data_IF_517122649811
#
_entry.id   IF_517122649811
#
_cell.length_a   1.000
_cell.length_b   1.000
_cell.length_c   1.000
_cell.angle_alpha   90.00
_cell.angle_beta   90.00
_cell.angle_gamma   90.00
#
_symmetry.space_group_name_H-M   'P 1'
#
loop_
_entity.id
_entity.type
_entity.pdbx_description
1 polymer ?
#
# COMPACT_ATOMS: atom_id res chain seq x y z
N UNK A 1 4.47 18.63 2.28
CA UNK A 1 4.37 17.65 2.19
C UNK A 1 3.30 16.29 1.75
N UNK A 2 3.17 15.79 0.63
CA UNK A 2 2.44 14.53 0.58
C UNK A 2 3.19 13.14 0.59
N UNK A 3 2.44 12.21 1.12
CA UNK A 3 3.04 10.81 1.36
C UNK A 3 2.17 9.48 0.24
N UNK A 4 2.50 8.50 -0.51
CA UNK A 4 2.07 7.53 -0.77
C UNK A 4 2.28 6.42 -0.55
N UNK A 5 1.96 5.68 0.31
CA UNK A 5 2.26 4.61 1.36
C UNK A 5 1.66 2.94 0.33
N UNK A 6 2.67 2.35 -0.04
CA UNK A 6 2.09 1.28 -1.01
C UNK A 6 2.64 -0.16 -0.07
N UNK A 7 1.58 -1.04 -0.34
CA UNK A 7 1.53 -1.92 0.79
C UNK A 7 1.22 -2.79 -0.13
N UNK A 8 2.03 -4.15 -0.03
CA UNK A 8 1.10 -5.44 -0.31
C UNK A 8 1.16 -6.79 0.40
N UNK A 9 -0.18 -6.76 0.00
CA UNK A 9 -1.50 -7.92 0.93
C UNK A 9 -0.28 -8.82 1.89
N UNK A 10 -0.87 -8.85 3.19
CA UNK A 10 0.08 -9.92 3.99
C UNK A 10 0.30 -11.42 3.37
N UNK A 11 0.67 -12.06 3.86
CA UNK A 11 0.97 -13.81 3.55
C UNK A 11 -0.48 -14.67 3.67
N UNK A 12 -0.81 -15.14 2.73
CA UNK A 12 -2.59 -15.44 2.33
C UNK A 12 -1.69 -17.09 2.44
N UNK A 13 -3.60 -17.61 2.87
CA UNK A 13 -3.74 -18.98 3.72
C UNK A 13 -3.77 -19.82 1.90
N UNK A 14 -3.17 -20.55 1.74
CA UNK A 14 -3.28 -21.81 0.83
C UNK A 14 -3.77 -23.08 0.66
N UNK A 15 -4.31 -22.99 2.30
CA UNK A 15 -4.85 -24.85 2.58
C UNK A 15 -6.00 -25.14 1.98
N UNK A 16 -7.04 -24.23 1.61
CA UNK A 16 -8.20 -24.73 0.97
C UNK A 16 -8.35 -24.27 -0.28
N UNK A 17 -9.26 -25.30 -1.21
CA UNK A 17 -9.60 -25.04 -2.61
C UNK A 17 -10.84 -23.61 -2.63
N UNK A 18 -10.47 -22.41 -2.09
CA UNK A 18 -11.20 -20.91 -2.15
C UNK A 18 -11.05 -20.73 -3.38
N UNK A 19 -11.89 -19.96 -4.21
CA UNK A 19 -11.54 -19.06 -4.92
C UNK A 19 -10.88 -17.49 -4.47
N UNK A 20 -9.53 -17.47 -5.48
CA UNK A 20 -8.69 -16.44 -4.99
C UNK A 20 -8.99 -15.32 -4.67
N UNK A 21 -9.98 -14.67 -4.76
CA UNK A 21 -10.37 -13.13 -4.42
C UNK A 21 -11.18 -13.69 -2.82
N UNK A 22 -11.44 -14.41 -2.42
CA UNK A 22 -11.89 -15.11 -1.17
C UNK A 22 -10.65 -15.35 0.12
N UNK A 23 -9.75 -16.07 -0.86
CA UNK A 23 -8.71 -16.39 -0.28
C UNK A 23 -8.01 -15.25 0.96
N UNK A 24 -8.22 -15.68 2.48
CA UNK A 24 -8.17 -14.70 3.38
C UNK A 24 -6.11 -14.43 3.92
N UNK A 25 -6.07 -13.68 4.80
CA UNK A 25 -4.83 -14.17 5.30
C UNK A 25 -4.32 -15.87 6.12
N UNK A 26 -3.23 -16.21 6.34
CA UNK A 26 -2.95 -17.33 7.13
C UNK A 26 -2.02 -16.41 8.41
N UNK A 27 -1.63 -17.56 9.85
CA UNK A 27 -1.31 -16.86 10.78
C UNK A 27 -0.21 -16.12 11.16
N UNK A 28 0.75 -16.10 9.97
CA UNK A 28 1.78 -15.40 9.47
C UNK A 28 1.71 -13.98 9.18
N UNK A 29 0.34 -14.15 8.07
CA UNK A 29 -0.03 -12.77 7.46
C UNK A 29 -0.55 -11.74 8.47
N UNK A 30 -1.42 -12.45 9.46
CA UNK A 30 -1.86 -11.44 10.55
C UNK A 30 -0.57 -11.32 11.93
N UNK A 31 0.25 -11.58 11.81
CA UNK A 31 1.16 -11.59 12.75
C UNK A 31 2.11 -10.64 12.11
N UNK A 32 2.45 -10.28 10.79
CA UNK A 32 2.97 -9.23 9.79
C UNK A 32 2.31 -8.25 9.97
N UNK A 33 1.35 -8.39 9.64
CA UNK A 33 0.18 -7.15 9.70
C UNK A 33 0.96 -6.51 11.43
N UNK A 34 0.45 -7.04 12.31
CA UNK A 34 0.71 -6.54 14.09
C UNK A 34 1.71 -5.85 14.14
N UNK A 35 3.05 -6.20 13.46
CA UNK A 35 4.44 -5.89 13.44
C UNK A 35 4.25 -4.50 12.42
N UNK A 36 3.64 -4.71 11.35
CA UNK A 36 3.77 -3.59 10.73
C UNK A 36 3.18 -2.16 10.95
N UNK A 37 1.92 -3.00 12.20
CA UNK A 37 0.74 -1.56 12.21
C UNK A 37 1.63 -0.71 13.64
N UNK A 38 2.76 -1.88 14.74
CA UNK A 38 3.52 -0.93 15.46
C UNK A 38 4.47 -0.25 14.59
N UNK A 39 5.22 -0.44 13.75
CA UNK A 39 6.23 0.40 13.03
C UNK A 39 5.77 1.40 12.25
N UNK A 40 4.45 1.38 11.54
CA UNK A 40 3.99 2.69 10.77
C UNK A 40 3.43 3.56 11.57
N UNK A 41 3.18 3.26 12.41
CA UNK A 41 2.75 4.52 13.29
C UNK A 41 3.61 5.36 14.15
N UNK A 42 4.74 4.96 14.40
CA UNK A 42 6.07 5.42 14.25
C UNK A 42 6.73 6.35 13.45
N UNK A 43 6.22 6.45 12.37
CA UNK A 43 6.75 6.57 10.63
C UNK A 43 6.18 7.55 9.91
N UNK A 44 4.62 7.16 10.15
CA UNK A 44 4.03 8.23 9.34
C UNK A 44 2.47 8.67 9.96
N UNK A 45 1.65 9.94 9.60
CA UNK A 45 0.68 10.04 10.58
C UNK A 45 -0.72 9.50 9.79
N UNK A 46 -1.70 9.51 10.39
CA UNK A 46 -2.96 8.89 10.30
C UNK A 46 -3.28 9.22 8.69
N UNK A 47 -3.64 7.89 7.50
CA UNK A 47 -3.36 8.06 6.48
C UNK A 47 -5.04 9.25 6.08
N UNK A 48 -5.38 9.72 5.24
CA UNK A 48 -6.27 10.42 4.71
C UNK A 48 -7.63 9.62 3.61
N UNK A 49 -6.51 8.79 2.80
CA UNK A 49 -7.40 8.22 1.95
C UNK A 49 -6.89 6.76 2.11
N UNK A 50 -7.22 5.51 1.69
CA UNK A 50 -7.23 4.59 1.03
C UNK A 50 -7.80 3.84 0.06
N UNK A 51 -7.48 3.13 -0.71
CA UNK A 51 -7.27 3.02 -1.75
C UNK A 51 -6.85 1.25 -1.77
N UNK A 52 -7.89 -0.05 -1.80
CA UNK A 52 -7.69 -1.41 -1.65
C UNK A 52 -8.16 -2.26 -2.44
N UNK A 53 -7.44 -2.91 -2.79
CA UNK A 53 -7.85 -4.33 -3.85
C UNK A 53 -9.21 -5.17 -2.98
N UNK A 54 -10.18 -5.45 -4.02
CA UNK A 54 -11.26 -6.19 -3.50
C UNK A 54 -10.68 -7.47 -2.81
N UNK A 55 -9.68 -8.18 -3.20
CA UNK A 55 -9.01 -9.36 -2.39
C UNK A 55 -9.57 -9.56 -1.09
N UNK A 56 -10.10 -10.07 -0.52
CA UNK A 56 -10.13 -10.89 0.97
C UNK A 56 -8.56 -10.72 1.41
N UNK A 57 -7.91 -11.10 1.53
CA UNK A 57 -6.50 -10.94 2.10
C UNK A 57 -6.07 -9.36 1.65
N UNK A 58 -6.13 -8.54 0.84
CA UNK A 58 -5.92 -7.06 0.70
C UNK A 58 -6.64 -6.02 1.72
N UNK A 59 -7.75 -6.29 2.23
CA UNK A 59 -8.51 -6.03 2.64
C UNK A 59 -8.16 -6.25 4.62
N UNK A 60 -8.42 -7.88 4.74
CA UNK A 60 -7.50 -7.90 6.22
C UNK A 60 -6.17 -7.52 6.07
N UNK A 61 -5.62 -7.11 5.69
CA UNK A 61 -4.59 -6.43 5.69
C UNK A 61 -4.58 -5.16 6.01
N UNK A 62 -5.52 -4.78 5.15
CA UNK A 62 -5.78 -3.12 6.12
C UNK A 62 -6.78 -2.92 7.23
N UNK A 63 -7.38 -4.13 7.77
CA UNK A 63 -8.15 -3.82 8.85
C UNK A 63 -6.97 -4.43 10.32
N UNK A 64 -6.23 -5.13 9.27
CA UNK A 64 -5.23 -5.58 10.73
C UNK A 64 -3.77 -4.81 10.70
N UNK A 65 -3.88 -3.68 10.06
CA UNK A 65 -2.86 -2.47 9.92
C UNK A 65 -3.47 -1.19 10.78
N UNK A 66 -4.54 -1.18 9.97
CA UNK A 66 -5.00 0.43 10.12
C UNK A 66 -6.00 1.06 11.08
N UNK A 67 -6.97 -0.53 11.25
CA UNK A 67 -8.03 -0.55 12.39
C UNK A 67 -8.35 0.00 13.74
N UNK A 68 -6.77 -0.02 14.22
CA UNK A 68 -6.69 0.79 15.75
C UNK A 68 -5.54 2.23 15.60
N UNK A 69 -6.47 2.56 14.39
CA UNK A 69 -5.47 4.15 14.22
C UNK A 69 -6.83 5.35 14.61
N UNK A 70 -7.33 5.54 15.23
CA UNK A 70 -8.18 6.03 15.75
C UNK A 70 -8.58 7.44 14.91
N UNK A 71 -10.26 7.02 14.57
CA UNK A 71 -11.05 7.58 14.10
C UNK A 71 -11.86 6.74 12.93
N UNK A 72 -13.06 7.06 13.08
CA UNK A 72 -13.89 6.56 11.78
C UNK A 72 -13.95 7.42 10.59
N UNK A 73 -13.46 8.19 10.04
CA UNK A 73 -13.62 8.84 9.00
C UNK A 73 -12.77 9.10 7.97
N UNK A 74 -11.79 7.30 7.63
CA UNK A 74 -11.16 7.11 6.34
C UNK A 74 -12.15 7.09 5.47
N UNK A 75 -11.65 8.05 4.07
CA UNK A 75 -11.77 7.82 3.06
C UNK A 75 -10.87 5.85 2.25
N UNK A 76 -12.16 5.61 2.35
CA UNK A 76 -12.02 4.12 1.88
C UNK A 76 -11.99 3.67 0.96
N UNK A 77 -11.99 3.43 -0.44
CA UNK A 77 -12.11 2.84 -1.69
C UNK A 77 -11.55 1.38 -2.07
N UNK A 78 -13.05 0.40 -2.47
CA UNK A 78 -12.03 -0.83 -3.17
C UNK A 78 -12.02 -0.67 -4.23
N UNK A 79 -11.27 -1.18 -5.12
CA UNK A 79 -10.98 -0.46 -6.09
C UNK A 79 -10.48 -1.53 -7.00
N UNK A 80 -11.46 -1.97 -7.94
CA UNK A 80 -10.90 -3.33 -8.35
C UNK A 80 -9.81 -3.39 -9.65
N UNK A 81 -9.19 -2.18 -10.16
CA UNK A 81 -8.10 -1.84 -10.80
C UNK A 81 -6.84 -2.38 -10.10
N UNK A 82 -6.87 -2.44 -8.77
CA UNK A 82 -5.65 -2.96 -8.03
C UNK A 82 -5.41 -4.39 -8.06
N UNK A 83 -6.55 -5.23 -8.75
CA UNK A 83 -6.33 -6.59 -8.87
C UNK A 83 -6.20 -6.94 -9.94
N UNK A 84 -6.41 -6.65 -11.26
CA UNK A 84 -6.26 -6.81 -12.65
C UNK A 84 -6.00 -5.75 -14.18
N UNK A 85 -5.81 -4.55 -13.56
CA UNK A 85 -5.69 -3.27 -14.38
C UNK A 85 -4.22 -3.53 -14.68
N UNK A 86 -4.11 -2.54 -15.76
CA UNK A 86 -2.73 -2.36 -16.67
C UNK A 86 -2.08 -1.02 -15.49
N UNK A 87 -0.74 -0.88 -15.43
CA UNK A 87 -0.63 0.07 -14.87
C UNK A 87 -0.59 1.06 -15.33
N UNK A 88 -1.22 1.84 -16.28
CA UNK A 88 -1.24 3.00 -17.54
C UNK A 88 -2.91 3.06 -16.45
N UNK A 89 -3.66 2.06 -15.97
CA UNK A 89 -5.18 2.01 -15.83
C UNK A 89 -4.99 2.86 -14.16
N UNK A 90 -4.14 2.16 -13.62
CA UNK A 90 -3.69 2.34 -12.10
C UNK A 90 -3.21 3.80 -12.26
N UNK A 91 -2.68 4.33 -12.80
CA UNK A 91 -2.02 5.10 -12.47
C UNK A 91 -3.01 6.60 -12.68
N UNK A 92 -3.94 6.63 -13.56
CA UNK A 92 -5.33 6.94 -14.58
C UNK A 92 -5.98 7.23 -13.23
N UNK A 93 -6.14 6.29 -12.48
CA UNK A 93 -7.11 6.02 -10.82
C UNK A 93 -6.91 6.84 -10.08
N UNK A 94 -5.21 6.86 -9.69
CA UNK A 94 -4.61 7.15 -8.76
C UNK A 94 -4.52 8.41 -8.79
N UNK A 95 -4.20 9.32 -9.93
CA UNK A 95 -4.33 10.81 -10.59
C UNK A 95 -5.80 11.26 -10.04
N UNK A 96 -6.59 10.73 -10.08
CA UNK A 96 -7.88 11.28 -10.52
C UNK A 96 -8.46 11.06 -8.79
N UNK A 97 -8.00 9.81 -7.88
CA UNK A 97 -8.41 10.23 -6.42
C UNK A 97 -7.97 10.17 -5.43
N UNK A 98 -6.43 10.83 -5.32
CA UNK A 98 -5.75 11.37 -4.78
C UNK A 98 -5.15 12.64 -4.44
N UNK A 99 -6.19 13.77 -5.20
CA UNK A 99 -6.17 15.12 -5.42
C UNK A 99 -6.64 15.69 -4.02
N UNK A 100 -5.88 16.56 -3.08
CA UNK A 100 -6.40 17.20 -2.13
C UNK A 100 -6.08 16.61 -0.84
N UNK A 101 -6.00 14.75 -0.99
CA UNK A 101 -4.90 14.24 -0.07
C UNK A 101 -3.88 14.67 0.74
N UNK A 102 -3.03 14.26 1.60
CA UNK A 102 -2.23 14.56 2.46
C UNK A 102 -1.15 13.26 2.23
N UNK A 103 -2.18 12.27 2.95
CA UNK A 103 -0.79 10.73 2.94
C UNK A 103 -2.15 9.88 2.92
N UNK A 104 -1.79 8.98 1.71
CA UNK A 104 -3.06 7.65 0.97
C UNK A 104 -2.01 6.25 0.87
N UNK A 105 -2.48 5.81 1.35
CA UNK A 105 -2.17 4.12 1.77
C UNK A 105 -2.46 3.21 0.08
N UNK A 106 -2.06 2.59 -0.39
CA UNK A 106 -2.80 1.54 -1.33
C UNK A 106 -2.14 0.38 -0.81
N UNK A 107 -3.40 -0.99 -1.12
CA UNK A 107 -2.93 -1.82 -0.50
C UNK A 107 -3.37 -2.89 -1.97
N UNK A 108 -2.52 -4.04 -2.48
CA UNK A 108 -2.78 -4.49 -3.70
C UNK A 108 -2.00 -5.61 -3.60
N UNK A 109 -1.25 -6.16 -5.33
CA UNK A 109 -0.94 -7.35 -5.61
C UNK A 109 0.79 -6.96 -6.15
N UNK A 110 1.92 -7.88 -6.46
CA UNK A 110 2.67 -7.56 -7.42
C UNK A 110 2.08 -8.89 -8.07
N UNK A 111 2.57 -8.47 -9.56
CA UNK A 111 4.02 -7.70 -10.19
C UNK A 111 3.42 -6.62 -10.13
N UNK A 112 2.16 -5.46 -10.33
CA UNK A 112 1.71 -4.14 -10.32
C UNK A 112 2.41 -3.57 -9.35
N UNK A 113 2.09 -3.91 -8.14
CA UNK A 113 2.69 -2.81 -7.22
C UNK A 113 4.24 -2.98 -7.30
N UNK A 114 4.90 -3.32 -7.62
CA UNK A 114 6.49 -3.43 -8.06
C UNK A 114 6.73 -2.27 -9.02
N UNK A 115 6.05 -2.53 -10.35
CA UNK A 115 5.84 -1.62 -11.68
C UNK A 115 5.76 0.09 -11.12
N UNK A 116 4.32 -0.44 -10.38
CA UNK A 116 3.87 1.02 -9.88
C UNK A 116 4.92 2.00 -9.02
N UNK A 117 5.65 1.53 -8.06
CA UNK A 117 6.95 1.98 -6.99
C UNK A 117 8.07 2.76 -8.27
N UNK A 118 8.05 1.88 -9.19
CA UNK A 118 9.29 2.49 -10.14
C UNK A 118 8.50 3.51 -11.44
N UNK A 119 7.63 3.47 -11.42
CA UNK A 119 6.82 4.47 -12.11
C UNK A 119 6.53 6.24 -11.72
N UNK A 120 6.49 6.19 -10.36
CA UNK A 120 5.83 7.07 -9.01
C UNK A 120 6.99 7.59 -8.94
N UNK A 121 8.03 7.12 -8.82
CA UNK A 121 10.04 7.73 -8.18
C UNK A 121 10.69 8.21 -9.42
N UNK A 122 11.76 8.91 -8.85
CA UNK A 122 12.64 9.40 -9.62
C UNK A 122 14.09 9.11 -8.65
N UNK A 123 13.50 9.41 -7.21
CA UNK A 123 14.54 9.53 -6.31
C UNK A 123 14.73 8.25 -5.12
N UNK A 124 15.94 7.51 -4.90
CA UNK A 124 15.86 6.48 -4.08
C UNK A 124 15.44 5.31 -4.10
N UNK A 125 15.66 4.84 -5.58
CA UNK A 125 15.54 3.94 -5.92
C UNK A 125 16.78 2.57 -5.44
N UNK A 126 17.49 2.64 -5.12
CA UNK A 126 18.49 2.33 -3.92
C UNK A 126 17.72 1.62 -2.71
N UNK A 127 16.81 2.08 -2.40
CA UNK A 127 16.10 1.53 -1.17
C UNK A 127 14.65 0.87 -1.52
N UNK A 128 14.25 0.63 -2.91
CA UNK A 128 12.90 0.20 -3.45
C UNK A 128 13.83 -1.83 -3.91
N UNK A 129 12.91 -2.49 -2.95
CA UNK A 129 13.34 -3.84 -3.38
C UNK A 129 12.84 -4.08 -4.69
N UNK A 130 14.09 -5.53 -5.19
CA UNK A 130 13.57 -5.93 -6.54
C UNK A 130 12.35 -6.36 -6.35
N UNK A 131 11.89 -7.32 -5.31
CA UNK A 131 10.40 -7.47 -5.36
C UNK A 131 9.78 -7.70 -3.92
N UNK A 132 8.69 -6.44 -4.12
CA UNK A 132 8.52 -6.03 -2.69
C UNK A 132 7.27 -7.26 -1.66
N UNK A 133 8.22 -7.68 -0.74
CA UNK A 133 7.72 -9.46 -0.04
C UNK A 133 5.93 -8.99 0.49
N UNK A 134 5.46 -9.62 0.79
CA UNK A 134 3.69 -10.00 1.65
C UNK A 134 4.20 -8.75 2.65
N UNK A 135 3.27 -8.17 3.32
CA UNK A 135 2.98 -6.93 4.19
C UNK A 135 4.53 -6.06 4.22
N UNK A 136 5.42 -6.16 3.31
CA UNK A 136 6.18 -5.41 2.82
C UNK A 136 5.68 -4.01 2.26
N UNK A 137 6.18 -2.25 3.30
CA UNK A 137 5.78 -1.29 2.85
C UNK A 137 6.72 -0.32 2.21
N UNK A 138 6.48 0.10 1.11
CA UNK A 138 7.16 1.34 0.35
C UNK A 138 6.41 2.80 0.84
N UNK A 139 7.11 3.87 1.16
CA UNK A 139 6.68 4.81 1.60
C UNK A 139 7.43 6.18 0.50
N UNK A 140 6.85 6.86 -0.14
CA UNK A 140 7.11 7.45 -0.96
C UNK A 140 6.51 9.31 -0.71
N UNK A 141 7.69 9.63 -0.35
CA UNK A 141 7.31 11.62 -0.54
C UNK A 141 7.63 11.92 -1.91
N UNK A 142 6.10 13.35 -1.65
CA UNK A 142 6.19 14.39 -2.52
C UNK A 142 6.15 15.45 -1.93
N UNK A 143 7.46 16.29 -3.11
CA UNK A 143 8.21 18.05 -2.12
C UNK A 143 6.93 18.94 -1.98
N UNK A 144 5.77 18.44 -2.59
CA UNK A 144 4.49 19.43 -3.15
C UNK A 144 3.75 19.09 -2.11
N UNK A 145 2.46 19.60 -1.56
CA UNK A 145 1.20 19.21 -1.17
C UNK A 145 0.59 19.28 -2.19
N UNK A 146 -0.15 18.12 -1.74
CA UNK A 146 -1.44 17.55 -2.67
C UNK A 146 -0.58 16.64 -4.18
N UNK A 147 -0.85 15.61 -4.71
CA UNK A 147 -0.94 14.76 -5.62
C UNK A 147 -1.29 15.28 -6.35
N UNK A 148 -0.87 16.43 -7.52
CA UNK A 148 -0.93 16.42 -8.64
C UNK A 148 -0.42 16.24 -9.63
N UNK A 149 -0.88 15.77 -10.86
CA UNK A 149 -0.67 15.56 -12.34
C UNK A 149 0.93 16.05 -12.59
N UNK A 150 1.75 16.24 -13.29
CA UNK A 150 3.29 15.94 -13.64
C UNK A 150 3.87 15.82 -12.20
N UNK A 151 3.44 15.90 -11.29
CA UNK A 151 4.90 15.90 -9.66
C UNK A 151 4.03 14.53 -9.66
N UNK A 152 3.37 13.79 -10.04
CA UNK A 152 3.11 12.67 -9.29
C UNK A 152 4.26 11.14 -9.51
N UNK A 153 4.86 11.63 -10.50
CA UNK A 153 6.03 10.85 -11.14
C UNK A 153 7.65 10.82 -10.51
N UNK A 154 7.58 12.27 -9.62
CA UNK A 154 8.65 12.79 -9.12
C UNK A 154 8.88 12.35 -7.82
N UNK A 155 8.05 11.35 -7.39
CA UNK A 155 8.44 10.50 -5.91
C UNK A 155 10.10 10.68 -5.50
N UNK A 156 9.99 10.67 -3.91
CA UNK A 156 11.67 10.38 -3.55
C UNK A 156 11.08 8.82 -2.57
N UNK A 157 11.52 7.85 -2.73
CA UNK A 157 11.57 6.55 -1.77
C UNK A 157 12.56 6.92 -1.07
N UNK A 158 11.51 7.14 0.63
CA UNK A 158 12.21 7.59 1.90
C UNK A 158 12.36 6.38 2.56
N UNK A 159 12.05 5.49 2.84
CA UNK A 159 11.49 4.22 3.82
C UNK A 159 11.27 3.03 3.00
N UNK A 160 11.82 1.79 3.35
CA UNK A 160 11.52 0.22 3.11
C UNK A 160 11.50 -0.26 4.01
N UNK A 161 10.43 -0.94 4.80
CA UNK A 161 9.81 -1.80 5.60
C UNK A 161 9.59 -3.11 5.65
N UNK A 162 9.67 -4.30 6.30
CA UNK A 162 9.01 -5.44 6.24
C UNK A 162 9.10 -6.29 7.49
N UNK A 163 8.15 -6.71 7.66
CA UNK A 163 8.09 -7.88 8.85
C UNK A 163 9.46 -8.30 9.27
N UNK A 164 10.06 -8.92 8.96
CA UNK A 164 12.00 -9.38 9.34
C UNK A 164 12.56 -8.64 9.93
N UNK A 165 12.39 -7.21 9.48
CA UNK A 165 13.04 -6.43 10.22
C UNK A 165 12.99 -5.92 11.54
N UNK A 166 11.94 -6.60 12.23
CA UNK A 166 11.17 -6.43 13.56
C UNK A 166 11.18 -7.25 14.01
N UNK A 167 11.92 -8.75 14.00
CA UNK A 167 11.25 -10.06 14.45
C UNK A 167 12.48 -11.25 14.41
#
# INVERSE_FOLDING_TARGET
>A
MSKLIIIRHAKSDWSGNINDLQRGLNKRGYNSCRVISKELKKRINKPDLFLISPALRAKLTYENIFLNWDDKDNNLFVEEDLYFASIEQIKKKLISKVFGFSTVVIIGHNPILNLLMYELTTKGHNKLPTNLVTCGVVVIEYSKNNFKAPVFTNGEVVDYIFPRMFT
#
